data_IF_780130749941
#
_entry.id   IF_780130749941
#
_cell.length_a   1.000
_cell.length_b   1.000
_cell.length_c   1.000
_cell.angle_alpha   90.00
_cell.angle_beta   90.00
_cell.angle_gamma   90.00
#
_symmetry.space_group_name_H-M   'P 1'
#
loop_
_entity.id
_entity.type
_entity.pdbx_description
1 polymer ?
#
# COMPACT_ATOMS: atom_id res chain seq x y z
N UNK A 1 -8.25 -9.28 -21.32
CA UNK A 1 -7.20 -10.29 -21.12
C UNK A 1 -7.04 -10.43 -20.26
N UNK A 2 -7.71 -11.99 -19.87
CA UNK A 2 -7.38 -12.74 -18.33
C UNK A 2 -5.90 -12.28 -17.89
N UNK A 3 -5.07 -11.29 -16.71
CA UNK A 3 -3.80 -11.75 -16.64
C UNK A 3 -3.70 -12.53 -15.70
N UNK A 4 -2.56 -13.97 -15.96
CA UNK A 4 -2.38 -14.89 -14.87
C UNK A 4 -2.28 -14.46 -13.41
N UNK A 5 -2.24 -15.07 -12.68
CA UNK A 5 -1.74 -14.90 -11.33
C UNK A 5 -0.18 -14.55 -11.79
N UNK A 6 0.58 -13.51 -10.96
CA UNK A 6 1.77 -13.66 -11.08
C UNK A 6 2.53 -14.95 -10.36
N UNK A 7 3.71 -14.93 -11.52
CA UNK A 7 3.75 -16.71 -11.74
C UNK A 7 5.56 -16.50 -10.93
N UNK A 8 5.55 -16.40 -9.61
CA UNK A 8 6.91 -17.03 -8.49
C UNK A 8 7.92 -16.89 -9.72
N UNK A 9 8.24 -17.42 -10.54
CA UNK A 9 8.99 -18.51 -11.81
C UNK A 9 9.66 -16.90 -12.72
N UNK A 10 8.11 -15.86 -12.84
CA UNK A 10 8.68 -14.45 -13.63
C UNK A 10 9.38 -13.59 -12.68
N UNK A 11 9.25 -13.93 -11.59
CA UNK A 11 9.71 -13.11 -10.39
C UNK A 11 11.47 -13.38 -10.28
N UNK A 12 11.33 -14.77 -10.71
CA UNK A 12 12.61 -15.05 -9.73
C UNK A 12 13.25 -15.47 -11.18
N UNK A 13 12.74 -15.37 -12.52
CA UNK A 13 13.65 -14.90 -13.85
C UNK A 13 13.97 -14.00 -13.81
N UNK A 14 12.87 -12.55 -13.91
CA UNK A 14 13.48 -10.99 -13.51
C UNK A 14 14.73 -10.64 -12.81
N UNK A 15 14.73 -11.54 -11.31
CA UNK A 15 15.84 -11.56 -10.65
C UNK A 15 17.21 -12.16 -11.14
N UNK A 16 17.15 -13.06 -11.81
CA UNK A 16 18.33 -13.42 -12.36
C UNK A 16 18.65 -12.33 -13.87
N UNK A 17 17.94 -12.08 -14.79
CA UNK A 17 17.86 -11.30 -15.81
C UNK A 17 18.69 -10.01 -15.25
N UNK A 18 18.11 -8.86 -14.48
CA UNK A 18 18.37 -8.24 -13.61
C UNK A 18 20.26 -8.41 -12.93
N UNK A 19 20.58 -9.71 -12.40
CA UNK A 19 22.24 -9.91 -12.35
C UNK A 19 22.82 -9.57 -13.75
N UNK A 20 22.37 -9.87 -14.70
CA UNK A 20 23.16 -10.11 -15.77
C UNK A 20 23.39 -8.46 -16.20
N UNK A 21 22.77 -7.56 -15.63
CA UNK A 21 22.55 -6.08 -16.35
C UNK A 21 23.59 -5.65 -16.15
N UNK A 22 24.43 -5.21 -17.12
CA UNK A 22 25.80 -4.76 -17.18
C UNK A 22 25.71 -3.14 -16.06
N UNK A 23 24.77 -2.37 -15.94
CA UNK A 23 24.99 -1.55 -14.55
C UNK A 23 25.17 -1.98 -13.03
N UNK A 24 24.03 -3.13 -13.12
CA UNK A 24 23.98 -3.92 -11.43
C UNK A 24 25.18 -4.50 -11.63
N UNK A 25 25.64 -4.97 -12.83
CA UNK A 25 27.29 -5.65 -12.63
C UNK A 25 28.33 -5.02 -12.16
N UNK A 26 28.39 -3.76 -12.98
CA UNK A 26 29.37 -2.89 -12.30
C UNK A 26 29.25 -2.45 -11.25
N UNK A 27 28.13 -2.16 -10.47
CA UNK A 27 27.83 -1.47 -9.45
C UNK A 27 28.05 -2.87 -8.13
N UNK A 28 28.14 -3.65 -8.20
CA UNK A 28 28.39 -4.71 -7.74
C UNK A 28 29.69 -5.51 -6.99
N UNK A 29 30.35 -5.08 -8.65
CA UNK A 29 31.96 -5.33 -8.97
C UNK A 29 32.20 -4.06 -7.82
N UNK A 30 31.85 -2.98 -7.93
CA UNK A 30 32.69 -1.97 -7.29
C UNK A 30 32.56 -2.32 -5.80
N UNK A 31 31.57 -2.49 -5.26
CA UNK A 31 30.86 -2.97 -4.06
C UNK A 31 32.30 -4.24 -3.63
N UNK A 32 32.15 -4.61 -4.53
CA UNK A 32 33.10 -6.34 -4.03
C UNK A 32 34.55 -5.44 -3.79
N UNK A 33 34.69 -4.86 -4.66
CA UNK A 33 36.38 -4.00 -4.80
C UNK A 33 36.29 -3.42 -3.64
N UNK A 34 35.96 -2.45 -2.99
CA UNK A 34 35.40 -1.64 -2.05
C UNK A 34 35.53 -2.50 -0.65
N UNK A 35 34.62 -3.66 -0.46
CA UNK A 35 34.85 -4.39 0.43
C UNK A 35 36.28 -4.82 0.59
N UNK A 36 37.03 -5.72 -0.17
CA UNK A 36 38.17 -5.98 -0.40
C UNK A 36 38.91 -4.79 0.34
N UNK A 37 39.68 -3.79 -0.65
CA UNK A 37 40.37 -2.97 -0.28
C UNK A 37 40.02 -2.48 1.69
N UNK A 38 38.88 -2.71 2.36
CA UNK A 38 38.61 -2.17 3.43
C UNK A 38 39.37 -3.43 4.23
N UNK A 39 38.79 -5.03 3.86
CA UNK A 39 39.18 -5.72 4.72
C UNK A 39 40.98 -6.16 4.76
N UNK A 40 41.43 -5.20 3.26
CA UNK A 40 42.60 -5.44 3.35
C UNK A 40 43.39 -4.49 4.14
N UNK A 41 42.55 -3.56 4.71
CA UNK A 41 43.17 -2.41 5.44
C UNK A 41 43.31 -3.02 7.13
N UNK A 42 42.22 -3.77 7.42
CA UNK A 42 42.15 -4.54 9.13
C UNK A 42 43.44 -5.17 9.52
N UNK A 43 43.81 -5.36 10.70
CA UNK A 43 44.43 -5.76 11.24
C UNK A 43 44.07 -7.44 11.16
N UNK A 44 45.12 -8.28 10.95
CA UNK A 44 45.01 -9.32 10.58
C UNK A 44 44.11 -10.73 11.39
N UNK A 45 44.04 -10.46 12.56
CA UNK A 45 43.06 -11.13 13.55
C UNK A 45 41.77 -10.49 13.17
N UNK A 46 41.29 -9.41 12.65
CA UNK A 46 39.92 -8.49 12.58
C UNK A 46 39.41 -9.30 11.18
N UNK A 47 40.13 -9.68 10.31
CA UNK A 47 39.84 -9.63 9.00
C UNK A 47 38.80 -10.73 8.79
N UNK A 48 37.57 -10.33 8.78
CA UNK A 48 36.48 -11.67 8.30
C UNK A 48 37.41 -13.06 7.34
N UNK A 49 36.83 -14.18 7.89
CA UNK A 49 37.37 -15.18 7.16
C UNK A 49 36.90 -15.41 6.28
N UNK A 50 35.46 -15.10 5.83
CA UNK A 50 34.62 -15.28 4.40
C UNK A 50 34.47 -14.01 3.51
N UNK A 51 35.08 -14.91 2.33
CA UNK A 51 34.66 -13.63 1.06
C UNK A 51 33.14 -13.34 0.69
N UNK A 52 32.53 -12.20 0.82
CA UNK A 52 31.07 -11.94 0.38
C UNK A 52 31.43 -11.74 -1.32
N UNK A 53 30.85 -12.93 -1.55
CA UNK A 53 30.71 -12.68 -3.89
C UNK A 53 29.15 -11.80 -3.38
N UNK A 54 28.72 -10.29 -3.66
CA UNK A 54 27.38 -9.83 -3.41
C UNK A 54 26.71 -10.43 -4.59
N UNK A 55 26.92 -10.55 -6.11
CA UNK A 55 26.05 -11.29 -6.96
C UNK A 55 25.89 -12.75 -6.79
N UNK A 56 26.44 -13.38 -6.53
CA UNK A 56 25.96 -14.94 -5.81
C UNK A 56 24.86 -14.74 -4.75
N UNK A 57 25.40 -13.89 -3.63
CA UNK A 57 24.55 -13.86 -2.00
C UNK A 57 23.46 -13.27 -2.78
N UNK A 58 23.61 -11.92 -3.62
CA UNK A 58 22.12 -11.82 -3.85
C UNK A 58 21.10 -12.35 -4.77
N UNK A 59 21.32 -13.36 -5.68
CA UNK A 59 20.43 -14.31 -6.17
C UNK A 59 20.36 -15.21 -5.57
N UNK A 60 20.89 -16.07 -4.08
CA UNK A 60 20.58 -17.05 -3.85
C UNK A 60 19.47 -16.59 -2.31
N UNK A 61 19.77 -15.33 -2.28
CA UNK A 61 18.82 -14.54 -1.45
C UNK A 61 17.67 -14.09 -2.06
N UNK A 62 17.27 -13.61 -3.42
CA UNK A 62 15.99 -13.49 -3.97
C UNK A 62 15.55 -15.07 -4.33
N UNK A 63 16.25 -15.77 -4.51
CA UNK A 63 15.71 -17.24 -4.86
C UNK A 63 14.99 -17.89 -3.69
N UNK A 64 15.48 -17.58 -2.27
CA UNK A 64 14.75 -17.75 -1.05
C UNK A 64 14.17 -16.60 -0.33
N UNK A 65 13.83 -15.56 -0.50
CA UNK A 65 12.50 -14.51 -0.36
C UNK A 65 11.81 -14.62 -1.60
N UNK A 66 12.12 -15.06 -2.72
CA UNK A 66 10.73 -14.70 -3.63
C UNK A 66 9.54 -15.58 -3.17
N UNK A 67 10.06 -16.55 -2.85
CA UNK A 67 8.61 -17.55 -2.12
C UNK A 67 7.81 -17.15 -0.95
N UNK A 68 8.81 -16.85 0.04
CA UNK A 68 8.29 -16.12 1.22
C UNK A 68 7.36 -15.32 1.04
N UNK A 69 7.60 -14.13 -0.30
CA UNK A 69 7.02 -12.82 0.11
C UNK A 69 5.86 -13.30 -0.82
N UNK A 70 5.90 -14.48 -1.87
CA UNK A 70 4.42 -14.82 -2.39
C UNK A 70 3.62 -14.75 -1.55
N UNK A 71 4.11 -16.26 -0.73
CA UNK A 71 2.94 -16.00 0.68
C UNK A 71 2.47 -15.67 1.66
N UNK A 72 3.10 -14.95 1.86
CA UNK A 72 3.28 -13.43 2.40
C UNK A 72 2.06 -12.54 2.54
N UNK A 73 2.22 -12.32 0.97
CA UNK A 73 1.41 -11.74 0.18
C UNK A 73 0.18 -12.29 -0.60
N UNK A 74 -0.27 -13.63 -0.49
CA UNK A 74 -1.14 -14.18 -0.35
C UNK A 74 -2.15 -14.20 1.41
N UNK A 75 -1.06 -14.72 2.31
CA UNK A 75 -1.79 -14.48 3.60
C UNK A 75 -2.11 -13.28 3.53
N UNK A 76 -1.59 -12.19 3.45
CA UNK A 76 -2.30 -10.90 3.76
C UNK A 76 -3.32 -10.97 3.08
N UNK A 77 -3.87 -10.98 1.74
CA UNK A 77 -4.81 -11.06 0.78
C UNK A 77 -6.08 -11.62 1.48
N UNK A 78 -5.53 -13.14 1.80
CA UNK A 78 -6.86 -13.74 2.74
C UNK A 78 -6.80 -13.20 4.19
N UNK A 79 -6.32 -12.30 4.54
CA UNK A 79 -6.28 -11.94 6.05
C UNK A 79 -7.66 -10.75 5.57
N UNK A 80 -7.06 -9.81 4.78
CA UNK A 80 -7.87 -8.76 4.50
C UNK A 80 -9.13 -9.10 3.63
N UNK A 81 -9.26 -10.04 2.87
CA UNK A 81 -10.58 -10.78 2.43
C UNK A 81 -11.94 -11.20 3.79
N UNK A 82 -11.27 -11.76 4.33
CA UNK A 82 -12.06 -12.05 5.93
C UNK A 82 -12.40 -10.70 6.50
N UNK A 83 -11.36 -9.89 6.81
CA UNK A 83 -11.44 -8.81 7.41
C UNK A 83 -12.66 -7.70 6.83
N UNK A 84 -12.25 -7.63 5.69
CA UNK A 84 -12.89 -7.14 4.59
C UNK A 84 -14.79 -7.11 4.78
N UNK A 85 -15.14 -8.68 4.79
CA UNK A 85 -16.19 -9.41 4.53
C UNK A 85 -17.13 -8.75 6.40
N UNK A 86 -16.37 -9.07 7.22
CA UNK A 86 -16.59 -8.52 8.23
C UNK A 86 -17.03 -6.99 7.92
N UNK A 87 -16.27 -6.31 7.81
CA UNK A 87 -16.76 -4.73 7.52
C UNK A 87 -18.21 -4.86 6.95
N UNK A 88 -18.25 -5.37 5.70
CA UNK A 88 -19.28 -5.11 4.62
C UNK A 88 -20.78 -5.72 5.69
N UNK A 89 -20.28 -6.84 6.47
CA UNK A 89 -21.48 -7.46 6.85
C UNK A 89 -21.77 -6.46 8.24
N UNK A 90 -21.10 -5.36 8.58
CA UNK A 90 -21.22 -4.63 10.08
C UNK A 90 -22.05 -3.20 9.60
N UNK A 91 -21.73 -3.32 7.83
CA UNK A 91 -22.63 -2.10 6.89
C UNK A 91 -21.18 -0.97 7.18
N UNK A 92 -20.53 -1.33 7.32
CA UNK A 92 -19.72 -0.13 7.59
C UNK A 92 -19.04 0.37 5.98
N UNK A 93 -18.75 -0.14 5.20
CA UNK A 93 -18.70 0.29 3.72
C UNK A 93 -19.90 0.96 3.23
N UNK A 94 -21.02 0.32 3.48
CA UNK A 94 -22.21 1.64 3.00
C UNK A 94 -22.45 2.73 4.31
N UNK A 95 -22.09 2.94 5.37
CA UNK A 95 -22.09 4.51 5.85
C UNK A 95 -21.14 4.93 5.55
N UNK A 96 -20.04 4.18 4.85
CA UNK A 96 -18.81 5.44 4.39
C UNK A 96 -19.11 5.89 3.39
N UNK A 97 -19.57 4.99 2.35
CA UNK A 97 -20.57 5.40 0.95
C UNK A 97 -21.21 6.91 1.10
N UNK A 98 -22.54 6.50 2.09
CA UNK A 98 -23.69 7.16 2.08
C UNK A 98 -22.99 8.42 2.64
N UNK A 99 -21.64 8.41 3.77
CA UNK A 99 -21.23 10.02 4.27
C UNK A 99 -20.40 10.41 2.92
N UNK A 100 -19.62 9.74 2.34
CA UNK A 100 -18.90 10.55 1.20
C UNK A 100 -19.89 10.92 0.33
N UNK A 101 -20.86 10.96 0.03
CA UNK A 101 -22.42 11.17 -0.98
C UNK A 101 -21.82 11.30 -2.32
N UNK A 102 -21.73 9.91 -2.97
CA UNK A 102 -20.73 10.15 -3.95
C UNK A 102 -21.96 9.60 -5.10
N UNK A 103 -22.48 10.43 -6.04
CA UNK A 103 -23.35 9.94 -6.80
C UNK A 103 -23.09 10.22 -8.23
N UNK A 104 -21.98 10.07 -8.95
CA UNK A 104 -21.65 10.24 -10.34
C UNK A 104 -19.95 10.65 -10.74
N UNK A 105 -19.48 10.19 -11.78
CA UNK A 105 -18.09 9.90 -11.37
C UNK A 105 -17.30 9.30 -11.32
N UNK A 106 -16.14 9.76 -11.51
CA UNK A 106 -14.50 8.43 -11.44
C UNK A 106 -14.23 8.51 -10.16
N UNK A 107 -14.19 7.52 -9.71
CA UNK A 107 -13.70 7.44 -8.25
C UNK A 107 -12.05 6.46 -8.72
N UNK A 108 -11.30 7.04 -7.54
CA UNK A 108 -10.21 6.49 -7.57
C UNK A 108 -10.07 6.24 -5.76
N UNK A 109 -9.65 4.78 -5.53
CA UNK A 109 -9.73 4.08 -4.27
C UNK A 109 -8.09 3.40 -4.03
N UNK A 110 -7.33 4.41 -3.37
CA UNK A 110 -6.18 4.03 -2.84
C UNK A 110 -6.14 3.22 -2.19
N UNK A 111 -5.40 2.05 -1.74
CA UNK A 111 -5.51 1.21 -1.23
C UNK A 111 -6.28 0.32 -1.28
N UNK A 112 -7.13 0.31 -2.33
CA UNK A 112 -8.75 -0.61 -2.50
C UNK A 112 -9.03 -2.37 -1.83
N UNK A 113 -7.67 -2.99 -2.10
CA UNK A 113 -7.20 -4.39 -1.08
C UNK A 113 -8.41 -5.22 -1.99
N UNK A 114 -9.47 -5.86 -1.33
CA UNK A 114 -10.01 -6.91 -2.25
C UNK A 114 -11.32 -6.50 -2.85
N UNK A 115 -11.36 -4.83 -2.94
CA UNK A 115 -12.48 -4.40 -3.62
C UNK A 115 -14.09 -4.35 -3.00
N UNK A 116 -13.97 -4.32 -1.40
CA UNK A 116 -14.99 -3.85 -0.71
C UNK A 116 -15.58 -2.44 -0.69
N UNK A 117 -14.85 -1.77 -0.61
CA UNK A 117 -15.30 -0.34 -0.51
C UNK A 117 -15.87 0.25 -2.26
N UNK A 118 -14.99 -0.35 -3.35
CA UNK A 118 -15.72 -0.32 -4.28
C UNK A 118 -16.71 -1.12 -5.03
N UNK A 119 -16.97 -1.86 -4.02
CA UNK A 119 -18.15 -2.67 -4.57
C UNK A 119 -19.31 -2.35 -3.71
N UNK A 120 -19.10 -1.70 -2.49
CA UNK A 120 -20.36 -0.66 -2.18
C UNK A 120 -20.80 0.60 -2.89
N UNK A 121 -19.77 0.71 -3.67
CA UNK A 121 -20.15 2.42 -3.99
C UNK A 121 -21.29 1.74 -5.35
N UNK A 122 -21.68 2.60 -6.18
CA UNK A 122 -22.31 2.46 -7.21
C UNK A 122 -21.77 3.35 -8.24
N UNK A 123 -20.90 3.62 -8.34
CA UNK A 123 -19.69 4.38 -9.31
C UNK A 123 -19.79 3.52 -11.00
N UNK A 124 -20.25 4.46 -11.71
CA UNK A 124 -20.43 3.53 -13.18
C UNK A 124 -18.59 3.54 -14.12
N UNK A 125 -17.62 4.26 -12.68
CA UNK A 125 -16.24 3.96 -13.60
C UNK A 125 -15.61 4.29 -11.96
N UNK A 126 -14.65 3.43 -11.93
CA UNK A 126 -13.61 3.69 -10.60
C UNK A 126 -12.16 2.62 -11.34
N UNK A 127 -11.30 3.80 -10.43
CA UNK A 127 -9.89 3.00 -10.40
C UNK A 127 -9.44 2.18 -9.18
N UNK A 128 -9.41 0.91 -8.82
CA UNK A 128 -8.91 0.56 -7.63
C UNK A 128 -7.47 0.10 -7.72
N UNK A 129 -6.54 0.89 -6.74
CA UNK A 129 -5.22 0.46 -6.44
C UNK A 129 -4.67 -0.39 -5.14
N UNK A 130 -3.93 -1.11 -5.46
CA UNK A 130 -3.14 -1.87 -4.70
C UNK A 130 -2.23 -1.98 -5.04
N UNK A 131 -1.01 -2.56 -4.08
CA UNK A 131 -0.08 -2.80 -4.48
C UNK A 131 0.18 -4.83 -4.54
N UNK A 132 -0.70 -4.99 -3.90
CA UNK A 132 -0.97 -6.33 -3.66
C UNK A 132 -1.88 -7.35 -4.92
N UNK A 133 -1.20 -8.18 -5.79
CA UNK A 133 -1.76 -8.63 -6.88
C UNK A 133 -3.19 -9.74 -6.03
N UNK A 134 -3.30 -10.14 -5.24
CA UNK A 134 -3.60 -10.85 -4.51
C UNK A 134 -4.90 -10.48 -4.29
N UNK A 135 -4.73 -9.21 -3.08
CA UNK A 135 -6.16 -8.26 -3.17
C UNK A 135 -6.75 -7.78 -4.81
N UNK A 136 -6.03 -7.14 -5.67
CA UNK A 136 -6.14 -6.88 -7.18
C UNK A 136 -7.32 -8.47 -7.36
N UNK A 137 -6.90 -9.58 -7.45
CA UNK A 137 -7.78 -10.50 -7.55
C UNK A 137 -9.12 -10.68 -7.17
N UNK A 138 -9.10 -11.01 -5.51
CA UNK A 138 -10.05 -10.57 -5.17
C UNK A 138 -11.03 -9.82 -5.07
N UNK A 139 -10.84 -8.90 -5.94
CA UNK A 139 -11.24 -7.13 -6.03
C UNK A 139 -11.88 -7.65 -7.47
N UNK A 140 -11.39 -8.13 -8.39
CA UNK A 140 -11.68 -8.40 -9.38
C UNK A 140 -13.05 -9.62 -9.71
N UNK A 141 -12.84 -10.67 -8.54
CA UNK A 141 -13.59 -11.36 -8.45
C UNK A 141 -15.07 -11.25 -7.90
N UNK A 142 -15.00 -10.18 -6.67
CA UNK A 142 -16.13 -9.10 -6.04
C UNK A 142 -16.91 -8.27 -7.21
N UNK A 143 -15.79 -8.06 -7.88
CA UNK A 143 -16.71 -7.17 -8.82
C UNK A 143 -17.19 -7.61 -10.01
N UNK A 144 -16.27 -8.37 -10.68
CA UNK A 144 -17.51 -9.34 -11.83
C UNK A 144 -18.69 -9.66 -11.96
N UNK A 145 -19.43 -9.14 -10.80
CA UNK A 145 -20.96 -9.16 -10.62
C UNK A 145 -21.29 -8.13 -11.16
N UNK A 146 -21.02 -6.87 -10.98
CA UNK A 146 -21.14 -5.23 -11.18
C UNK A 146 -21.03 -4.58 -12.11
N UNK A 147 -20.49 -5.27 -13.21
CA UNK A 147 -20.44 -4.20 -14.48
C UNK A 147 -18.87 -5.44 -15.18
N UNK A 148 -18.05 -4.35 -16.22
CA UNK A 148 -16.91 -4.49 -16.57
C UNK A 148 -15.86 -4.21 -15.59
N UNK A 149 -14.87 -5.43 -15.42
CA UNK A 149 -14.03 -5.06 -14.48
C UNK A 149 -12.61 -5.67 -15.44
N UNK A 150 -11.25 -4.82 -15.18
CA UNK A 150 -10.60 -5.06 -15.50
C UNK A 150 -9.19 -4.79 -15.16
N UNK A 151 -8.52 -6.16 -14.96
CA UNK A 151 -6.90 -5.75 -14.13
C UNK A 151 -5.51 -5.97 -15.02
N UNK A 152 -4.68 -4.84 -14.36
CA UNK A 152 -3.68 -4.85 -14.54
C UNK A 152 -2.67 -4.57 -13.37
N UNK A 153 -2.54 -5.95 -12.90
CA UNK A 153 -1.33 -6.41 -12.00
C UNK A 153 -0.05 -7.24 -12.12
N UNK A 154 0.07 -7.33 -13.34
CA UNK A 154 1.68 -7.71 -13.57
C UNK A 154 2.66 -6.68 -12.89
N UNK A 155 3.46 -6.83 -12.14
CA UNK A 155 5.01 -6.99 -11.84
C UNK A 155 5.81 -7.37 -12.05
N UNK A 156 7.42 -6.63 -12.11
CA UNK A 156 8.91 -7.57 -12.13
C UNK A 156 9.19 -6.84 -11.09
N UNK A 157 10.35 -7.63 -10.86
CA UNK A 157 11.54 -7.41 -10.28
C UNK A 157 12.28 -6.45 -10.10
N UNK A 158 12.74 -5.19 -9.86
CA UNK A 158 13.47 -4.56 -9.66
C UNK A 158 15.18 -4.28 -8.86
N UNK A 159 16.12 -3.62 -8.97
CA UNK A 159 17.04 -3.38 -8.05
C UNK A 159 17.48 -1.92 -7.68
N UNK A 160 17.58 -1.33 -6.77
CA UNK A 160 17.40 -0.01 -6.11
C UNK A 160 18.83 -0.62 -5.08
N UNK A 161 19.63 0.31 -5.46
CA UNK A 161 21.10 0.24 -4.48
C UNK A 161 21.01 0.75 -2.96
N UNK A 162 20.02 1.25 -2.66
CA UNK A 162 19.50 1.47 -1.18
C UNK A 162 18.03 0.46 -0.74
N UNK A 163 17.67 -0.01 -1.44
CA UNK A 163 16.81 -0.85 -0.90
C UNK A 163 16.73 -2.46 -1.52
N UNK A 164 17.68 -2.41 -2.11
CA UNK A 164 17.79 -4.31 -2.76
C UNK A 164 17.41 -4.36 -3.86
N UNK A 165 16.40 -5.83 -4.32
CA UNK A 165 15.31 -5.85 -4.79
C UNK A 165 14.06 -5.62 -4.66
N UNK A 166 13.21 -5.18 -5.54
CA UNK A 166 12.29 -4.39 -5.50
C UNK A 166 11.14 -4.66 -6.23
N UNK A 167 9.93 -4.97 -6.26
CA UNK A 167 8.64 -5.43 -6.71
C UNK A 167 8.66 -3.87 -7.03
N UNK A 168 8.28 -3.89 -8.34
CA UNK A 168 7.61 -2.89 -9.31
C UNK A 168 6.68 -3.23 -10.20
N UNK A 169 5.35 -2.07 -10.43
CA UNK A 169 4.28 -2.66 -11.28
C UNK A 169 4.89 -2.17 -12.41
N UNK A 170 4.47 -3.06 -13.37
CA UNK A 170 5.17 -2.74 -15.03
C UNK A 170 3.48 -1.16 -15.33
N UNK A 171 4.59 -0.77 -16.57
CA UNK A 171 3.96 0.92 -16.54
C UNK A 171 2.26 -0.04 -17.83
N UNK A 172 1.36 1.10 -17.33
CA UNK A 172 -0.04 0.76 -17.52
C UNK A 172 0.07 2.08 -18.15
N UNK A 173 -0.41 1.72 -19.95
CA UNK A 173 -0.89 3.03 -21.09
C UNK A 173 -2.20 2.72 -21.32
N UNK A 174 -2.53 2.05 -21.75
CA UNK A 174 -3.79 2.09 -22.45
C UNK A 174 -4.95 1.49 -21.73
N UNK A 175 -6.01 2.25 -20.78
CA UNK A 175 -7.02 1.76 -20.23
C UNK A 175 -8.20 2.69 -20.79
N UNK A 176 -9.35 1.86 -20.96
CA UNK A 176 -10.45 2.55 -20.67
C UNK A 176 -11.32 2.68 -19.31
N UNK A 177 -11.48 3.63 -19.09
CA UNK A 177 -12.69 4.32 -17.96
C UNK A 177 -14.09 3.78 -17.70
N UNK A 178 -14.33 2.85 -18.64
CA UNK A 178 -16.26 2.79 -18.84
C UNK A 178 -16.27 1.25 -17.77
N UNK A 179 -15.63 1.00 -16.79
CA UNK A 179 -16.10 -0.03 -15.88
C UNK A 179 -15.28 0.28 -14.90
N UNK A 180 -14.89 -0.53 -14.27
CA UNK A 180 -13.86 -1.10 -12.77
C UNK A 180 -12.38 -1.44 -13.15
N UNK A 181 -11.57 -0.47 -13.43
CA UNK A 181 -9.99 -0.52 -13.72
C UNK A 181 -9.18 -1.24 -12.48
N UNK A 182 -8.89 -2.18 -12.20
CA UNK A 182 -7.88 -2.30 -10.99
C UNK A 182 -6.29 -2.25 -11.51
N UNK A 183 -5.45 -1.66 -10.91
CA UNK A 183 -3.80 -1.70 -11.12
C UNK A 183 -3.16 -1.63 -10.21
N UNK A 184 -2.27 -2.54 -10.72
CA UNK A 184 -0.88 -2.39 -9.56
C UNK A 184 -0.24 -1.78 -9.23
N UNK A 185 -0.38 -0.66 -8.35
CA UNK A 185 0.61 0.52 -8.10
C UNK A 185 0.89 0.66 -6.37
N UNK A 186 2.24 0.85 -6.95
CA UNK A 186 2.96 1.53 -5.20
C UNK A 186 2.61 3.23 -5.04
N UNK A 187 1.27 2.83 -3.39
CA UNK A 187 1.04 4.16 -3.05
C UNK A 187 1.71 5.06 -3.03
N UNK A 188 3.08 5.26 -2.83
CA UNK A 188 4.61 6.01 -3.05
C UNK A 188 4.87 6.57 -3.68
N UNK A 189 4.16 6.24 -4.83
CA UNK A 189 4.65 6.73 -6.20
C UNK A 189 3.68 7.01 -6.91
N UNK A 190 2.41 6.22 -7.28
CA UNK A 190 1.25 6.03 -7.81
C UNK A 190 1.65 6.78 -9.40
N UNK A 191 2.64 6.36 -9.88
CA UNK A 191 2.97 6.16 -11.23
C UNK A 191 1.59 5.59 -12.34
N UNK A 192 1.38 4.32 -11.94
CA UNK A 192 0.38 3.87 -13.15
C UNK A 192 -1.26 4.73 -12.74
N UNK A 193 -1.65 5.29 -11.93
CA UNK A 193 -2.65 6.07 -11.71
C UNK A 193 -2.35 6.77 -12.30
N UNK A 194 -1.42 7.89 -12.21
CA UNK A 194 -1.39 9.16 -12.58
C UNK A 194 -1.01 8.80 -14.23
N UNK A 195 -0.64 8.35 -14.48
CA UNK A 195 -0.54 7.94 -16.07
C UNK A 195 -1.45 7.43 -16.66
N UNK A 196 -2.45 6.95 -16.16
CA UNK A 196 -3.98 6.59 -16.44
C UNK A 196 -4.81 7.77 -16.65
N UNK A 197 -4.42 8.19 -16.10
CA UNK A 197 -5.83 9.59 -15.21
C UNK A 197 -5.06 10.87 -16.88
N UNK A 198 -3.43 10.70 -16.76
CA UNK A 198 -2.81 11.79 -17.74
C UNK A 198 -3.52 11.20 -19.29
N UNK A 199 -3.15 10.18 -19.14
CA UNK A 199 -3.35 9.52 -21.06
C UNK A 199 -4.84 9.78 -21.01
N UNK A 200 -5.67 9.66 -20.12
CA UNK A 200 -7.24 10.13 -20.28
C UNK A 200 -8.28 11.87 -20.47
N UNK A 201 -6.68 12.01 -20.22
CA UNK A 201 -6.85 13.69 -20.12
C UNK A 201 -8.19 14.32 -18.94
N UNK A 202 -8.23 13.49 -17.99
CA UNK A 202 -8.78 13.68 -16.94
C UNK A 202 -8.17 13.33 -15.29
N UNK A 203 -8.70 13.88 -14.42
CA UNK A 203 -8.85 13.70 -12.83
C UNK A 203 -9.68 13.08 -12.92
N UNK A 204 -9.65 12.40 -11.68
CA UNK A 204 -10.98 11.47 -10.65
C UNK A 204 -11.49 12.78 -10.16
N UNK A 205 -12.89 12.32 -9.80
CA UNK A 205 -14.11 13.11 -9.39
C UNK A 205 -14.01 13.03 -8.08
N UNK A 206 -13.68 11.86 -7.84
CA UNK A 206 -13.13 11.58 -6.37
C UNK A 206 -12.36 10.60 -5.99
N UNK A 207 -11.43 10.83 -4.98
CA UNK A 207 -10.58 9.96 -4.11
C UNK A 207 -10.93 9.19 -2.91
N UNK A 208 -11.37 8.28 -2.80
CA UNK A 208 -10.84 7.29 -1.02
C UNK A 208 -9.64 6.89 -1.11
N UNK A 209 -9.02 6.75 0.16
CA UNK A 209 -7.39 6.50 0.80
C UNK A 209 -8.03 6.35 2.33
N UNK A 210 -8.30 4.55 2.10
CA UNK A 210 -8.64 3.83 3.72
C UNK A 210 -7.72 3.39 4.29
N UNK A 211 -7.04 3.43 4.89
CA UNK A 211 -5.57 2.89 5.62
C UNK A 211 -6.20 1.52 6.75
N UNK A 212 -5.80 0.74 7.06
CA UNK A 212 -5.92 0.17 8.18
C UNK A 212 -4.87 -0.14 9.13
N UNK A 213 -4.72 -0.20 10.52
CA UNK A 213 -4.15 -0.17 11.86
C UNK A 213 -4.18 -1.62 12.15
N UNK A 214 -4.28 -2.35 11.42
CA UNK A 214 -4.48 -3.53 11.46
C UNK A 214 -3.15 -4.87 10.76
N UNK A 215 -1.83 -4.51 11.68
CA UNK A 215 -0.78 -5.22 10.89
C UNK A 215 -0.01 -4.50 9.91
N UNK A 216 1.32 -3.82 10.76
CA UNK A 216 2.41 -3.21 9.78
C UNK A 216 2.72 -4.80 8.81
N UNK A 217 2.34 -4.57 7.56
CA UNK A 217 2.86 -5.13 6.72
C UNK A 217 3.46 -4.14 6.00
N UNK A 218 4.52 -3.88 5.98
CA UNK A 218 5.63 -3.34 5.11
C UNK A 218 5.37 -3.74 4.04
N UNK A 219 5.20 -1.81 3.09
CA UNK A 219 4.85 -2.16 1.67
C UNK A 219 5.69 -3.41 0.75
N UNK A 220 5.07 -4.11 0.41
CA UNK A 220 5.71 -5.63 0.13
C UNK A 220 6.76 -5.58 -0.60
N UNK A 221 6.91 -5.00 -1.69
CA UNK A 221 7.73 -4.11 -2.36
C UNK A 221 9.06 -4.25 -2.22
N UNK A 222 9.44 -4.28 -0.96
CA UNK A 222 11.37 -4.11 -0.68
C UNK A 222 11.14 -5.50 -0.09
N UNK A 223 11.49 -6.79 -1.23
CA UNK A 223 12.51 -7.81 -0.98
C UNK A 223 13.57 -7.99 0.25
N UNK A 224 13.70 -7.03 0.71
CA UNK A 224 15.19 -6.71 1.85
C UNK A 224 14.44 -5.67 2.82
N UNK A 225 14.06 -6.67 3.61
CA UNK A 225 14.18 -6.21 5.07
C UNK A 225 15.31 -7.22 5.78
N UNK A 226 16.48 -5.81 5.88
CA UNK A 226 18.06 -6.89 6.54
C UNK A 226 17.10 -7.55 7.58
N UNK A 227 17.52 -8.88 7.44
CA UNK A 227 17.34 -10.16 8.55
C UNK A 227 18.36 -9.57 9.48
N UNK A 228 19.75 -8.86 9.00
CA UNK A 228 20.90 -8.01 9.94
C UNK A 228 20.80 -7.06 10.49
N UNK A 229 19.71 -5.82 10.19
CA UNK A 229 19.78 -4.33 11.10
C UNK A 229 18.62 -4.54 12.16
N UNK A 230 18.97 -4.21 13.42
CA UNK A 230 18.74 -4.59 15.04
C UNK A 230 17.28 -4.01 15.24
N UNK A 231 16.84 -4.19 16.16
CA UNK A 231 15.45 -3.51 16.65
C UNK A 231 15.28 -1.90 16.73
N UNK A 232 16.32 -1.22 16.52
CA UNK A 232 16.63 0.57 16.37
C UNK A 232 16.19 0.93 15.32
N UNK A 233 16.53 0.02 14.26
CA UNK A 233 16.24 0.52 12.72
C UNK A 233 14.72 0.08 12.79
N UNK A 234 14.11 -0.83 12.84
CA UNK A 234 12.41 -1.05 13.03
C UNK A 234 11.92 0.21 12.86
N UNK A 235 12.21 0.76 14.33
CA UNK A 235 10.91 1.69 15.30
C UNK A 235 11.18 2.79 14.49
N UNK A 236 12.42 3.32 13.66
CA UNK A 236 12.72 4.51 13.21
C UNK A 236 11.74 4.22 11.83
N UNK A 237 11.70 3.20 11.43
CA UNK A 237 10.96 3.41 9.57
C UNK A 237 9.57 2.87 9.97
N UNK A 238 8.93 2.80 11.06
CA UNK A 238 7.74 2.46 10.80
C UNK A 238 7.05 3.94 10.99
N UNK A 239 7.58 5.22 12.10
CA UNK A 239 7.41 6.42 12.04
C UNK A 239 7.15 7.50 10.63
N UNK A 240 8.15 6.88 10.23
CA UNK A 240 8.55 7.43 8.81
C UNK A 240 7.78 7.09 8.09
N UNK A 241 7.01 5.78 7.55
CA UNK A 241 6.49 5.26 6.40
C UNK A 241 4.91 5.66 6.80
N UNK A 242 4.34 5.99 7.72
CA UNK A 242 3.30 6.40 7.86
C UNK A 242 3.20 7.77 7.69
N UNK A 243 3.84 8.65 7.37
CA UNK A 243 4.29 10.20 7.60
C UNK A 243 4.75 10.27 5.98
N UNK A 244 5.60 9.62 5.35
CA UNK A 244 5.65 9.36 4.02
C UNK A 244 4.81 8.70 2.68
N UNK A 245 3.57 8.00 3.47
CA UNK A 245 2.39 7.29 3.31
C UNK A 245 1.55 8.76 2.79
N UNK A 246 1.50 8.79 4.26
CA UNK A 246 0.50 10.70 4.17
C UNK A 246 1.55 11.53 3.47
N UNK A 247 2.30 11.81 3.40
CA UNK A 247 3.26 13.43 2.36
C UNK A 247 3.28 12.83 0.65
N UNK A 248 3.29 11.41 0.94
CA UNK A 248 3.06 11.37 -1.08
C UNK A 248 1.25 11.61 -1.33
N UNK A 249 0.83 10.72 -0.50
CA UNK A 249 -0.65 10.66 -1.20
C UNK A 249 -1.48 12.26 -1.38
N UNK A 250 -0.90 13.31 0.12
CA UNK A 250 -1.51 14.51 0.17
C UNK A 250 -0.50 15.43 -1.38
N UNK A 251 0.58 15.11 -1.31
CA UNK A 251 1.27 16.12 -2.64
C UNK A 251 0.74 15.76 -3.98
N UNK A 252 0.57 14.33 -3.47
CA UNK A 252 -0.14 14.10 -5.12
C UNK A 252 -1.28 14.00 -5.72
N UNK A 253 -2.06 14.57 -4.28
CA UNK A 253 -3.31 14.77 -4.50
C UNK A 253 -4.26 15.40 -5.57
N UNK A 254 -4.00 16.79 -5.63
CA UNK A 254 -4.04 17.78 -6.55
C UNK A 254 -3.76 17.48 -8.10
N UNK A 255 -3.08 16.20 -8.19
CA UNK A 255 -2.79 15.87 -9.49
C UNK A 255 -3.14 14.54 -10.13
N UNK A 256 -4.17 13.90 -9.07
CA UNK A 256 -5.11 12.54 -9.29
C UNK A 256 -6.83 13.05 -9.05
N UNK A 257 -6.74 14.16 -7.78
CA UNK A 257 -8.62 14.41 -8.11
C UNK A 257 -8.65 15.97 -8.63
N UNK A 258 -9.54 16.16 -9.16
CA UNK A 258 -10.09 17.60 -10.00
C UNK A 258 -10.18 18.77 -8.93
N UNK A 259 -10.11 19.91 -9.22
CA UNK A 259 -10.98 20.83 -8.45
C UNK A 259 -12.29 20.89 -8.63
N UNK A 260 -12.97 21.02 -7.45
CA UNK A 260 -14.26 20.78 -6.29
C UNK A 260 -14.60 19.40 -6.83
N UNK A 261 -13.21 18.47 -6.67
CA UNK A 261 -13.66 16.96 -6.94
C UNK A 261 -13.76 16.88 -5.03
N UNK A 262 -13.78 15.72 -4.61
CA UNK A 262 -14.10 15.11 -3.30
C UNK A 262 -12.55 13.70 -3.05
N UNK A 263 -12.20 14.34 -1.84
CA UNK A 263 -11.31 13.16 -1.19
C UNK A 263 -11.88 13.21 0.13
N UNK A 264 -11.93 11.60 0.20
CA UNK A 264 -12.36 10.84 2.34
C UNK A 264 -11.26 10.17 2.29
N UNK A 265 -10.55 10.50 3.66
CA UNK A 265 -9.77 9.97 4.15
C UNK A 265 -9.97 9.04 5.59
N UNK A 266 -9.58 7.56 5.66
CA UNK A 266 -9.86 6.76 6.42
C UNK A 266 -9.24 6.42 7.12
N UNK A 267 -8.40 6.04 8.81
CA UNK A 267 -8.47 4.74 9.22
C UNK A 267 -8.94 3.98 9.59
N UNK A 268 -8.56 2.80 9.23
CA UNK A 268 -9.37 1.34 10.07
C UNK A 268 -8.36 0.44 11.29
N UNK A 269 -8.77 0.73 12.56
CA UNK A 269 -8.09 0.59 13.93
C UNK A 269 -8.93 -0.97 13.82
N UNK A 270 -8.09 -2.06 13.53
CA UNK A 270 -8.70 -3.63 14.57
C UNK A 270 -8.46 -3.27 15.79
N UNK A 271 -9.34 -2.86 16.52
CA UNK A 271 -8.78 -3.05 17.96
C UNK A 271 -9.60 -4.04 18.57
N UNK A 272 -8.86 -5.45 19.27
CA UNK A 272 -9.60 -6.52 19.68
C UNK A 272 -11.04 -6.38 19.95
N UNK A 273 -11.86 -7.54 19.70
CA UNK A 273 -13.40 -7.96 19.32
C UNK A 273 -13.96 -6.68 18.95
N UNK A 274 -14.19 -4.94 19.35
CA UNK A 274 -14.49 -4.05 18.61
C UNK A 274 -13.99 -3.19 17.81
N UNK A 275 -14.08 -3.31 16.96
CA UNK A 275 -13.65 -2.43 15.60
C UNK A 275 -13.85 -0.86 15.81
N UNK A 276 -12.80 -0.08 15.66
CA UNK A 276 -13.44 1.32 15.81
C UNK A 276 -12.60 2.25 15.06
N UNK A 277 -13.39 3.14 14.13
CA UNK A 277 -12.56 3.98 13.38
C UNK A 277 -12.14 5.10 14.63
N UNK A 278 -10.77 5.04 14.43
CA UNK A 278 -10.17 6.22 15.19
C UNK A 278 -9.71 6.96 14.30
N UNK A 279 -10.02 8.61 14.27
CA UNK A 279 -9.42 9.32 13.73
C UNK A 279 -8.25 10.03 14.69
N UNK A 280 -7.24 9.30 14.65
CA UNK A 280 -6.09 9.81 15.31
C UNK A 280 -5.16 10.57 14.72
N UNK A 281 -6.13 11.77 13.77
CA UNK A 281 -5.40 12.41 12.98
C UNK A 281 -5.81 13.26 12.33
N UNK A 282 -6.93 13.74 13.09
CA UNK A 282 -7.65 15.43 12.86
C UNK A 282 -6.47 16.10 11.74
N UNK A 283 -5.82 16.46 12.69
CA UNK A 283 -4.36 17.01 11.94
C UNK A 283 -4.06 16.94 10.61
N UNK A 284 -4.22 15.44 10.16
CA UNK A 284 -3.96 15.20 8.61
C UNK A 284 -4.52 15.45 7.94
N UNK A 285 -6.86 15.26 8.48
CA UNK A 285 -7.18 16.06 7.46
C UNK A 285 -7.30 17.55 7.11
N UNK A 286 -6.94 18.41 8.29
CA UNK A 286 -6.73 19.73 8.44
C UNK A 286 -5.36 19.99 7.65
N UNK A 287 -4.15 19.37 7.38
CA UNK A 287 -3.40 19.80 6.68
C UNK A 287 -3.44 19.51 5.35
N UNK A 288 -4.63 18.14 4.91
CA UNK A 288 -4.96 18.24 3.50
C UNK A 288 -5.62 19.37 3.00
N UNK A 289 -6.74 19.48 3.64
CA UNK A 289 -7.78 20.74 3.12
C UNK A 289 -7.01 22.41 2.89
N UNK A 290 -5.66 22.35 4.05
CA UNK A 290 -5.29 23.31 3.89
C UNK A 290 -4.05 23.81 2.45
N UNK A 291 -3.94 22.05 2.21
CA UNK A 291 -2.79 22.35 1.01
C UNK A 291 -3.43 22.38 -0.54
N UNK A 292 -4.69 21.79 -0.19
CA UNK A 292 -5.67 21.37 -1.47
C UNK A 292 -7.00 22.25 -1.17
N UNK A 293 -7.00 23.94 -1.26
CA UNK A 293 -8.24 24.41 -1.18
C UNK A 293 -9.30 24.31 -1.95
N UNK A 294 -8.89 23.47 -2.80
CA UNK A 294 -9.88 23.42 -4.04
C UNK A 294 -10.39 21.83 -4.22
N UNK A 295 -10.43 21.21 -2.88
CA UNK A 295 -10.86 19.63 -2.96
C UNK A 295 -11.85 19.59 -2.01
N UNK A 296 -12.41 19.06 -2.06
CA UNK A 296 -13.69 19.26 -0.56
C UNK A 296 -12.82 17.98 0.01
N UNK A 297 -12.34 18.19 1.17
CA UNK A 297 -11.75 17.45 2.08
C UNK A 297 -12.78 16.30 2.84
N UNK A 298 -13.26 15.63 2.52
CA UNK A 298 -14.32 14.96 3.51
C UNK A 298 -13.80 13.70 4.75
N UNK A 299 -13.62 14.23 6.03
CA UNK A 299 -12.99 13.61 6.94
C UNK A 299 -13.81 12.81 7.82
N UNK A 300 -13.78 11.70 8.15
CA UNK A 300 -14.41 10.64 9.20
C UNK A 300 -14.75 10.72 10.67
N UNK A 301 -14.27 11.91 10.80
CA UNK A 301 -14.45 12.97 12.45
C UNK A 301 -15.93 13.65 12.41
N UNK A 302 -16.01 13.55 11.07
CA UNK A 302 -17.60 13.89 10.73
C UNK A 302 -19.10 12.80 10.76
N UNK A 303 -18.66 11.62 10.94
CA UNK A 303 -19.32 10.84 10.70
C UNK A 303 -19.90 10.11 11.80
N UNK A 304 -20.88 10.24 12.58
CA UNK A 304 -21.80 9.66 13.16
C UNK A 304 -21.74 8.12 12.93
N UNK A 305 -21.15 7.19 13.62
CA UNK A 305 -21.54 5.97 13.72
C UNK A 305 -22.56 5.34 14.36
N UNK A 306 -23.72 6.00 14.98
CA UNK A 306 -24.72 5.09 15.68
C UNK A 306 -24.69 3.69 15.49
N UNK A 307 -24.49 2.73 16.45
CA UNK A 307 -24.99 1.22 16.41
C UNK A 307 -26.39 1.15 17.09
N UNK A 308 -27.21 0.09 17.38
CA UNK A 308 -28.55 -0.17 17.80
C UNK A 308 -27.73 -0.90 19.08
N UNK A 309 -26.64 -1.17 19.22
CA UNK A 309 -26.21 -1.49 20.85
C UNK A 309 -25.51 -0.46 21.81
N UNK A 310 -25.20 0.78 21.15
CA UNK A 310 -25.11 2.02 22.46
C UNK A 310 -23.50 2.09 21.84
N UNK A 311 -23.32 3.48 20.82
CA UNK A 311 -22.43 4.42 21.50
C UNK A 311 -20.68 3.47 21.07
N UNK A 312 -20.84 2.99 19.55
CA UNK A 312 -19.58 2.65 19.13
C UNK A 312 -18.85 3.85 18.02
N UNK A 313 -20.10 4.60 17.53
CA UNK A 313 -19.32 5.83 16.62
C UNK A 313 -18.89 5.54 16.92
N UNK A 314 -17.22 6.21 15.96
CA UNK A 314 -16.28 6.77 16.28
C UNK A 314 -15.64 7.10 18.09
N UNK A 315 -14.71 6.22 18.56
CA UNK A 315 -14.83 6.39 19.94
C UNK A 315 -13.39 7.10 19.66
N UNK A 316 -13.55 8.72 19.76
CA UNK A 316 -12.88 9.50 20.36
C UNK A 316 -11.72 8.51 21.65
N UNK A 317 -10.77 8.07 21.28
CA UNK A 317 -10.24 6.90 21.72
C UNK A 317 -9.71 7.59 23.58
N UNK A 318 -10.64 7.75 24.47
CA UNK A 318 -10.21 8.39 26.01
C UNK A 318 -9.04 7.08 26.21
N UNK A 319 -8.62 5.98 25.53
CA UNK A 319 -7.62 5.49 26.41
C UNK A 319 -6.24 5.95 25.73
N UNK A 320 -5.30 6.07 26.77
CA UNK A 320 -4.07 6.68 27.11
C UNK A 320 -3.05 5.22 27.08
N UNK A 321 -2.53 5.04 26.25
CA UNK A 321 -1.22 3.97 26.22
C UNK A 321 -0.10 4.33 26.42
N UNK A 322 0.33 4.51 28.15
CA UNK A 322 1.61 4.51 28.80
C UNK A 322 2.73 4.01 28.41
N UNK A 323 3.97 4.48 28.62
CA UNK A 323 5.01 3.80 27.44
C UNK A 323 5.59 2.61 28.03
N UNK A 324 4.40 2.39 29.32
CA UNK A 324 5.17 0.93 29.59
C UNK A 324 4.09 -0.52 29.32
N UNK A 325 2.83 0.49 27.61
CA UNK A 325 2.35 -0.57 27.66
C UNK A 325 0.66 -0.55 28.25
N UNK A 326 0.61 0.53 29.50
CA UNK A 326 -0.98 0.03 30.50
C UNK A 326 -1.88 0.48 30.12
N UNK A 327 -2.64 0.81 29.87
CA UNK A 327 -3.90 1.35 29.25
C UNK A 327 -5.01 2.11 29.86
N UNK A 328 -4.89 3.58 30.21
CA UNK A 328 -5.70 4.17 30.94
C UNK A 328 -6.85 4.48 30.66
N UNK A 329 -7.91 4.54 30.86
CA UNK A 329 -9.48 5.34 30.80
C UNK A 329 -9.63 6.34 31.43
N UNK A 330 -9.67 7.13 30.60
CA UNK A 330 -10.02 8.63 30.83
C UNK A 330 -11.49 9.18 31.30
N UNK A 331 -11.81 9.35 32.65
CA UNK A 331 -13.00 9.73 33.25
C UNK A 331 -13.69 11.05 32.13
N UNK A 332 -14.77 11.32 32.44
CA UNK A 332 -15.70 12.22 31.66
C UNK A 332 -15.66 13.63 31.82
#
# INVERSE_FOLDING_TARGET
>A
MFNPEPNLAEWQESARELLNNPRLTRYLEHLDRGVKEYRASLPEGERPAEFYDHRANLLKFAEAALPIQDESMRGYAGHWAALSAHHDQTGVYKRCVDFFQHDQGLLVDLGCGTGRFLAATNTGSAIGVDINHYCLQAAETLLAGKGPVQRYSRSYISFDPERGFILKPYPVMNVKLDGTTLLLDDIQTLHNTMRVLYNQGRKADMVSFTLSGGYTNNSPLQFIDAINLGDKFREEKLVKHGEVIRDTVISKLGKICKSGGRFFFAYRMAVSENEVFVDGHEKIGQEMAKLHPNIDVVRTSSLAMEDENGMHGIGLDRRRIEKDGTITILPD
#
